data_IF_440884366750
#
_entry.id   IF_440884366750
#
_cell.length_a   1.000
_cell.length_b   1.000
_cell.length_c   1.000
_cell.angle_alpha   90.00
_cell.angle_beta   90.00
_cell.angle_gamma   90.00
#
_symmetry.space_group_name_H-M   'P 1'
#
loop_
_entity.id
_entity.type
_entity.pdbx_description
1 polymer ?
#
# COMPACT_ATOMS: atom_id res chain seq x y z
N UNK A 1 -16.93 31.66 -0.61
CA UNK A 1 -16.24 31.43 -0.86
C UNK A 1 -15.17 30.54 -0.68
N UNK A 2 -15.13 28.97 -0.14
CA UNK A 2 -14.28 28.04 0.39
C UNK A 2 -13.62 27.14 -0.46
N UNK A 3 -12.67 26.84 -1.18
CA UNK A 3 -12.12 25.89 -2.21
C UNK A 3 -12.32 24.63 -1.59
N UNK A 4 -13.55 23.74 -2.45
CA UNK A 4 -13.58 22.58 -2.16
C UNK A 4 -12.55 21.84 -2.57
N UNK A 5 -11.21 21.13 -1.49
CA UNK A 5 -10.20 20.50 -2.04
C UNK A 5 -10.71 19.38 -3.13
N UNK A 6 -10.11 19.47 -4.29
CA UNK A 6 -10.16 18.95 -5.41
C UNK A 6 -9.35 17.72 -4.74
N UNK A 7 -10.23 16.41 -4.71
CA UNK A 7 -9.91 14.97 -4.35
C UNK A 7 -8.72 14.58 -6.14
N UNK A 8 -7.67 14.32 -5.92
CA UNK A 8 -7.01 14.08 -7.02
C UNK A 8 -8.09 12.75 -7.33
N UNK A 9 -9.25 12.86 -7.90
CA UNK A 9 -9.97 12.20 -8.62
C UNK A 9 -10.85 12.17 -9.85
N UNK A 10 -10.61 13.64 -10.88
CA UNK A 10 -10.76 13.55 -11.93
C UNK A 10 -9.85 12.75 -12.86
N UNK A 11 -9.66 11.31 -13.15
CA UNK A 11 -9.23 10.63 -13.90
C UNK A 11 -10.13 9.17 -13.89
N UNK A 12 -11.28 9.26 -14.56
CA UNK A 12 -11.91 7.81 -14.82
C UNK A 12 -11.08 6.85 -15.77
N UNK A 13 -10.35 6.44 -14.96
CA UNK A 13 -9.60 5.46 -15.07
C UNK A 13 -10.10 4.22 -14.44
N UNK A 14 -11.02 3.21 -15.10
CA UNK A 14 -11.05 1.71 -14.30
C UNK A 14 -10.08 0.97 -14.25
N UNK A 15 -9.78 1.21 -12.63
CA UNK A 15 -8.65 0.38 -11.64
C UNK A 15 -9.06 -0.47 -11.13
N UNK A 16 -8.46 -1.75 -12.15
CA UNK A 16 -9.22 -3.02 -11.80
C UNK A 16 -7.31 -3.91 -12.30
N UNK A 17 -6.96 -4.74 -11.40
CA UNK A 17 -7.49 -4.90 -10.14
C UNK A 17 -6.91 -4.36 -9.35
N UNK A 18 -7.66 -3.89 -7.67
CA UNK A 18 -7.63 -3.23 -6.63
C UNK A 18 -7.73 -4.33 -6.04
N UNK A 19 -6.67 -4.86 -4.73
CA UNK A 19 -6.23 -5.84 -4.30
C UNK A 19 -6.64 -5.36 -2.88
N UNK A 20 -7.57 -5.74 -2.27
CA UNK A 20 -7.03 -5.42 -0.26
C UNK A 20 -5.83 -5.95 0.38
N UNK A 21 -5.04 -4.89 0.79
CA UNK A 21 -4.09 -5.43 2.13
C UNK A 21 -4.77 -5.67 3.72
N UNK A 22 -4.24 -6.84 3.86
CA UNK A 22 -4.45 -6.66 5.39
C UNK A 22 -3.68 -7.79 6.22
N UNK A 23 -2.63 -7.02 6.23
CA UNK A 23 -1.20 -7.43 6.80
C UNK A 23 -0.59 -7.78 8.06
N UNK A 24 -0.60 -8.82 8.59
CA UNK A 24 0.09 -8.67 10.31
C UNK A 24 1.38 -8.21 10.26
N UNK A 25 2.13 -8.24 11.45
CA UNK A 25 3.69 -8.00 11.56
C UNK A 25 4.57 -9.30 11.08
N UNK A 26 4.24 -10.01 11.38
CA UNK A 26 5.23 -11.47 11.24
C UNK A 26 4.45 -11.87 9.94
N UNK A 27 4.02 -11.87 9.06
CA UNK A 27 3.29 -12.81 8.00
C UNK A 27 3.45 -11.61 6.98
N UNK A 28 4.21 -12.01 5.99
CA UNK A 28 4.50 -11.00 4.74
C UNK A 28 3.53 -11.91 3.56
N UNK A 29 2.15 -10.88 3.45
CA UNK A 29 1.54 -10.99 2.43
C UNK A 29 1.73 -11.04 0.96
N UNK A 30 1.94 -11.75 0.41
CA UNK A 30 2.19 -11.30 -1.50
C UNK A 30 0.73 -10.26 -1.89
N UNK A 31 1.16 -9.18 -2.34
CA UNK A 31 0.54 -8.64 -3.27
C UNK A 31 0.46 -8.56 -4.59
N UNK A 32 2.02 -9.06 -5.00
CA UNK A 32 1.85 -9.41 -6.88
C UNK A 32 2.68 -10.44 -6.45
N UNK A 33 3.00 -11.08 -7.67
CA UNK A 33 3.79 -11.97 -8.76
C UNK A 33 3.23 -12.26 -10.00
N UNK A 34 4.34 -11.63 -10.85
CA UNK A 34 4.13 -11.94 -12.17
C UNK A 34 5.67 -12.50 -12.34
N UNK A 35 5.59 -13.86 -13.45
CA UNK A 35 6.23 -14.38 -14.37
C UNK A 35 7.40 -13.63 -15.10
N UNK A 36 7.12 -12.98 -16.04
CA UNK A 36 7.51 -12.04 -17.31
C UNK A 36 8.38 -10.85 -16.85
N UNK A 37 7.41 -9.95 -16.71
CA UNK A 37 7.88 -8.35 -16.75
C UNK A 37 7.75 -8.08 -15.52
N UNK A 38 8.63 -7.27 -15.13
CA UNK A 38 8.07 -6.01 -13.82
C UNK A 38 7.27 -5.23 -14.23
N UNK A 39 6.00 -4.88 -13.38
CA UNK A 39 4.73 -3.17 -13.32
C UNK A 39 5.24 -2.85 -12.38
N UNK A 40 3.98 -1.28 -12.33
CA UNK A 40 4.42 -0.45 -11.40
C UNK A 40 2.94 -1.14 -10.98
N UNK A 41 2.94 -0.90 -9.41
CA UNK A 41 1.91 -0.78 -8.49
C UNK A 41 1.97 0.67 -7.64
N UNK A 42 0.62 0.83 -7.09
CA UNK A 42 0.42 1.72 -6.15
C UNK A 42 0.07 1.03 -4.93
N UNK A 43 0.66 1.40 -4.20
CA UNK A 43 0.70 0.71 -2.57
C UNK A 43 -0.11 1.80 -1.90
N UNK A 44 -1.08 1.23 -1.39
CA UNK A 44 -1.52 2.59 -0.34
C UNK A 44 -1.89 2.00 1.05
N UNK A 45 -1.28 2.60 2.19
CA UNK A 45 -1.62 2.25 3.52
C UNK A 45 -2.65 2.86 3.78
N UNK A 46 -4.00 2.46 4.35
CA UNK A 46 -4.89 3.35 5.06
C UNK A 46 -4.83 3.80 6.01
N UNK A 47 -5.85 4.60 6.66
CA UNK A 47 -5.44 5.18 7.72
C UNK A 47 -5.93 4.85 9.38
N UNK A 48 -5.57 5.00 10.17
CA UNK A 48 -5.61 4.83 11.24
C UNK A 48 -7.21 4.17 12.01
N UNK A 49 -6.96 3.52 12.53
CA UNK A 49 -8.30 2.80 13.29
C UNK A 49 -9.32 4.09 13.82
N UNK A 50 -8.43 4.56 14.82
CA UNK A 50 -9.12 5.50 15.48
C UNK A 50 -7.97 6.89 15.59
N UNK A 51 -8.57 7.97 16.64
CA UNK A 51 -7.53 9.09 16.91
C UNK A 51 -6.39 8.89 17.93
N UNK A 52 -6.44 7.68 18.58
CA UNK A 52 -5.75 7.33 19.47
C UNK A 52 -4.21 6.46 19.11
N UNK A 53 -4.60 5.60 18.15
CA UNK A 53 -4.11 5.12 17.15
C UNK A 53 -3.09 5.95 16.07
N UNK A 54 -1.83 6.11 15.85
CA UNK A 54 -1.05 6.79 14.88
C UNK A 54 -1.16 6.09 13.53
N UNK A 55 -1.91 4.47 13.94
CA UNK A 55 -1.51 3.65 12.42
C UNK A 55 0.20 2.79 13.01
N UNK A 56 0.22 2.05 11.75
CA UNK A 56 1.55 1.17 11.47
C UNK A 56 1.52 1.46 10.23
N UNK A 57 2.79 1.72 10.26
CA UNK A 57 3.46 2.04 8.84
C UNK A 57 3.94 0.46 8.01
N UNK A 58 3.35 0.51 6.73
CA UNK A 58 3.32 -0.64 6.21
C UNK A 58 4.77 -0.53 5.72
N UNK A 59 5.22 -1.78 5.48
CA UNK A 59 6.46 -2.38 4.88
C UNK A 59 6.43 -3.07 3.55
N UNK A 60 6.97 -2.75 2.45
CA UNK A 60 6.70 -3.04 1.31
C UNK A 60 7.82 -3.44 0.86
N UNK A 61 8.32 -5.28 0.49
CA UNK A 61 9.50 -5.51 -0.18
C UNK A 61 9.16 -5.91 -1.92
N UNK A 62 9.96 -5.21 -2.46
CA UNK A 62 10.03 -5.54 -4.25
C UNK A 62 11.28 -6.40 -4.42
N UNK A 63 10.78 -7.82 -5.25
CA UNK A 63 11.96 -8.52 -5.46
C UNK A 63 12.75 -9.28 -4.64
N UNK A 64 12.47 -9.81 -3.83
CA UNK A 64 12.93 -10.62 -2.61
C UNK A 64 13.86 -9.66 -1.94
N UNK A 65 13.45 -8.55 -1.11
CA UNK A 65 14.05 -7.87 -0.08
C UNK A 65 15.40 -6.80 -1.24
N UNK A 66 15.72 -6.91 -2.54
CA UNK A 66 16.49 -6.11 -3.19
C UNK A 66 16.24 -4.87 -2.44
N UNK A 67 14.66 -4.13 -2.16
CA UNK A 67 14.55 -2.77 -1.67
C UNK A 67 13.07 -2.96 -1.24
N UNK A 68 13.52 -2.52 0.00
CA UNK A 68 12.08 -2.25 0.98
C UNK A 68 11.77 -0.75 1.23
N UNK A 69 10.41 -0.54 1.12
CA UNK A 69 9.80 1.03 1.22
C UNK A 69 9.03 0.57 2.73
N UNK A 70 9.19 1.94 3.62
CA UNK A 70 8.00 2.34 4.30
C UNK A 70 7.16 3.17 3.60
N UNK A 71 5.78 2.81 3.61
CA UNK A 71 4.50 3.70 3.79
C UNK A 71 3.49 3.98 4.68
N UNK A 72 4.19 5.53 5.15
CA UNK A 72 3.21 5.67 6.40
C UNK A 72 1.55 5.56 5.83
N UNK A 73 1.29 5.41 7.32
CA UNK A 73 -0.63 5.58 7.74
C UNK A 73 -1.06 6.55 6.30
N UNK A 74 -1.90 6.44 5.71
CA UNK A 74 -2.85 7.44 4.94
C UNK A 74 -1.95 7.47 3.74
N UNK A 75 -1.04 7.10 3.32
CA UNK A 75 0.32 7.31 2.20
C UNK A 75 0.22 6.51 1.37
N UNK A 76 0.33 6.84 -0.10
CA UNK A 76 0.64 5.38 -1.06
C UNK A 76 1.89 5.70 -1.91
N UNK A 77 2.44 4.86 -2.54
CA UNK A 77 3.75 4.49 -3.07
C UNK A 77 3.67 3.96 -4.36
N UNK A 78 4.26 4.66 -5.69
CA UNK A 78 4.30 3.69 -7.07
C UNK A 78 5.45 2.70 -6.54
N UNK A 79 5.47 1.46 -7.26
CA UNK A 79 6.87 0.42 -6.72
C UNK A 79 7.12 -0.25 -7.86
N UNK A 80 7.71 -0.41 -8.76
CA UNK A 80 8.14 -1.22 -9.67
C UNK A 80 8.65 -2.48 -9.84
N UNK A 81 8.29 -3.73 -9.59
CA UNK A 81 8.62 -4.73 -9.49
C UNK A 81 8.25 -6.58 -9.96
N UNK A 82 8.55 -7.37 -10.23
CA UNK A 82 7.82 -8.73 -10.19
C UNK A 82 7.39 -9.44 -9.60
N UNK A 83 8.09 -8.93 -8.08
CA UNK A 83 7.24 -9.59 -6.98
C UNK A 83 7.22 -8.32 -5.66
N UNK A 84 6.07 -8.05 -5.54
CA UNK A 84 5.81 -7.45 -4.12
C UNK A 84 5.19 -8.34 -2.81
N UNK A 85 5.49 -8.05 -1.88
CA UNK A 85 5.46 -8.44 -0.85
C UNK A 85 4.97 -6.85 0.21
N UNK A 86 4.03 -7.31 1.39
CA UNK A 86 3.75 -6.23 2.25
C UNK A 86 3.52 -6.96 4.12
N UNK A 87 4.03 -6.11 4.63
CA UNK A 87 3.88 -6.54 6.01
C UNK A 87 3.27 -5.30 7.11
N UNK A 88 3.09 -5.46 7.96
CA UNK A 88 2.89 -4.14 8.76
C UNK A 88 4.11 -4.19 9.98
N UNK A 89 4.35 -2.62 9.77
CA UNK A 89 5.39 -2.20 10.50
C UNK A 89 5.11 -1.95 11.76
N UNK A 90 6.04 -0.44 12.36
CA UNK A 90 5.82 -0.17 13.46
C UNK A 90 5.09 1.42 13.47
N UNK A 91 4.44 1.66 14.37
CA UNK A 91 3.80 2.70 14.34
C UNK A 91 2.63 2.90 15.43
N UNK A 92 1.78 1.99 15.37
CA UNK A 92 0.52 2.47 16.30
C UNK A 92 0.92 0.91 17.42
N UNK A 93 -0.55 1.00 17.90
CA UNK A 93 -0.80 -0.15 18.83
C UNK A 93 -1.71 -1.64 18.47
N UNK A 94 -1.98 -0.96 17.08
CA UNK A 94 -2.67 -2.55 16.08
C UNK A 94 -1.20 -3.07 15.68
N UNK A 95 -1.50 -4.33 15.22
CA UNK A 95 -0.60 -5.12 15.01
C UNK A 95 -1.06 -5.82 13.67
N UNK A 96 -1.98 -4.95 12.79
CA UNK A 96 -2.09 -5.09 11.35
C UNK A 96 -1.77 -3.65 10.90
N UNK A 97 -1.67 -3.64 9.41
CA UNK A 97 -1.92 -2.44 8.68
C UNK A 97 -2.86 -3.09 7.53
N UNK A 98 -4.11 -2.36 6.92
CA UNK A 98 -5.45 -2.27 6.27
C UNK A 98 -4.87 -1.15 5.27
N UNK A 99 -5.37 -1.52 3.58
CA UNK A 99 -4.96 -1.09 2.90
C UNK A 99 -5.33 -1.35 0.83
N UNK A 100 -4.97 -0.78 -0.02
CA UNK A 100 -5.39 -1.25 -0.99
C UNK A 100 -4.05 -1.50 -2.00
N UNK A 101 -4.10 -2.28 -3.33
CA UNK A 101 -2.56 -1.90 -4.01
C UNK A 101 -3.35 -1.62 -5.69
N UNK A 102 -2.64 -1.36 -6.32
CA UNK A 102 -3.81 -1.23 -7.62
C UNK A 102 -2.29 -1.43 -8.70
N UNK A 103 -2.75 -2.09 -10.24
CA UNK A 103 -1.88 -1.96 -11.24
C UNK A 103 -1.70 -0.18 -11.97
N UNK A 104 -0.89 0.09 -12.14
CA UNK A 104 -0.71 1.30 -12.63
C UNK A 104 -0.08 1.34 -13.75
N UNK A 105 -1.06 1.61 -14.94
CA UNK A 105 -0.66 0.99 -16.54
C UNK A 105 0.25 2.44 -17.01
#
# INVERSE_FOLDING_TARGET
MKATDRLPGDGVGIQVPVGRIGADRVHWQTVFDARDKPSIYRVHNGSAHDDADAGNAMIVEVDGAKRTIKVNVGTSVDVMGKRIRVKAGTGGQTSRVEGWYVLVS
#
